data_IF_144546551119
#
_entry.id   IF_144546551119
#
_cell.length_a   1.000
_cell.length_b   1.000
_cell.length_c   1.000
_cell.angle_alpha   90.00
_cell.angle_beta   90.00
_cell.angle_gamma   90.00
#
_symmetry.space_group_name_H-M   'P 1'
#
loop_
_entity.id
_entity.type
_entity.pdbx_description
1 polymer ?
#
# COMPACT_ATOMS: atom_id res chain seq x y z
N UNK A 1 -89.74 53.23 7.89
CA UNK A 1 -88.75 52.15 7.92
C UNK A 1 -87.79 51.90 7.12
N UNK A 2 -88.78 51.59 5.93
CA UNK A 2 -88.17 50.55 4.29
C UNK A 2 -87.48 52.26 3.72
N UNK A 3 -88.07 53.25 3.93
CA UNK A 3 -87.91 54.77 3.11
C UNK A 3 -86.54 55.14 3.53
N UNK A 4 -86.50 55.10 5.48
CA UNK A 4 -85.41 55.56 5.94
C UNK A 4 -84.19 54.16 5.70
N UNK A 5 -84.37 53.47 5.58
CA UNK A 5 -83.45 52.88 5.86
C UNK A 5 -82.81 52.19 4.28
N UNK A 6 -83.04 52.28 3.05
CA UNK A 6 -83.10 52.21 2.01
C UNK A 6 -82.49 53.57 0.64
N UNK A 7 -81.17 53.66 0.71
CA UNK A 7 -81.06 54.35 -0.13
C UNK A 7 -80.56 53.97 -1.41
N UNK A 8 -81.15 54.76 -2.87
CA UNK A 8 -80.65 54.10 -3.71
C UNK A 8 -80.04 55.15 -4.45
N UNK A 9 -78.89 54.64 -5.15
CA UNK A 9 -78.04 55.50 -6.03
C UNK A 9 -78.07 55.07 -7.73
N UNK A 10 -78.27 56.02 -8.17
CA UNK A 10 -78.36 55.65 -9.86
C UNK A 10 -77.21 56.37 -10.69
N UNK A 11 -75.90 55.36 -11.15
CA UNK A 11 -75.35 55.80 -12.28
C UNK A 11 -75.25 56.18 -13.50
N UNK A 12 -75.96 56.79 -13.99
CA UNK A 12 -76.06 57.24 -15.63
C UNK A 12 -75.47 58.07 -16.20
N UNK A 13 -75.10 57.68 -17.63
CA UNK A 13 -74.28 58.37 -18.30
C UNK A 13 -75.36 59.39 -19.08
N UNK A 14 -74.93 60.49 -19.16
CA UNK A 14 -74.86 61.66 -19.97
C UNK A 14 -75.28 61.76 -21.56
N UNK A 15 -74.52 60.64 -22.08
CA UNK A 15 -73.88 60.48 -23.67
C UNK A 15 -75.31 60.20 -23.97
N UNK A 16 -76.02 60.59 -24.97
CA UNK A 16 -77.20 59.85 -25.64
C UNK A 16 -78.33 60.66 -25.21
N UNK A 17 -79.65 60.14 -26.18
CA UNK A 17 -81.12 61.04 -26.05
C UNK A 17 -81.61 60.15 -24.97
N UNK A 18 -81.08 59.18 -24.20
CA UNK A 18 -81.81 57.82 -23.22
C UNK A 18 -82.32 58.59 -22.18
N UNK A 19 -80.80 59.14 -21.34
CA UNK A 19 -81.38 59.60 -19.92
C UNK A 19 -82.29 60.75 -20.09
N UNK A 20 -82.00 61.88 -21.38
CA UNK A 20 -83.33 62.88 -21.40
C UNK A 20 -84.82 62.27 -21.45
N UNK A 21 -84.81 61.39 -22.14
CA UNK A 21 -86.21 60.34 -22.58
C UNK A 21 -86.78 59.85 -21.02
N UNK A 22 -85.78 59.28 -20.35
CA UNK A 22 -86.03 59.07 -19.20
C UNK A 22 -86.39 59.72 -18.01
N UNK A 23 -85.88 60.65 -17.82
CA UNK A 23 -85.95 61.93 -17.37
C UNK A 23 -87.48 62.84 -16.98
N UNK A 24 -87.79 62.55 -18.43
CA UNK A 24 -89.68 63.34 -19.50
C UNK A 24 -90.04 62.02 -18.66
N UNK A 25 -90.22 60.80 -18.72
CA UNK A 25 -90.81 59.95 -18.34
C UNK A 25 -91.21 59.98 -16.83
N UNK A 26 -90.13 60.32 -16.15
CA UNK A 26 -90.06 59.59 -15.09
C UNK A 26 -89.61 61.18 -14.01
N UNK A 27 -90.10 61.98 -13.82
CA UNK A 27 -90.01 63.47 -12.90
C UNK A 27 -89.68 63.12 -11.39
N UNK A 28 -90.04 62.28 -11.21
CA UNK A 28 -89.43 61.76 -9.78
C UNK A 28 -88.03 61.87 -9.35
N UNK A 29 -87.36 61.07 -10.56
CA UNK A 29 -85.97 60.85 -10.47
C UNK A 29 -85.19 62.39 -10.43
N UNK A 30 -85.56 63.38 -10.93
CA UNK A 30 -84.97 65.03 -10.32
C UNK A 30 -85.88 65.44 -9.38
N UNK A 31 -87.13 65.83 -8.87
CA UNK A 31 -87.81 65.97 -7.63
C UNK A 31 -87.32 65.11 -6.73
N UNK A 32 -86.66 64.05 -6.51
CA UNK A 32 -86.38 63.19 -5.12
C UNK A 32 -85.19 62.80 -5.01
N UNK A 33 -84.50 62.81 -6.14
CA UNK A 33 -83.03 62.29 -5.90
C UNK A 33 -81.82 63.70 -5.88
N UNK A 34 -80.85 63.71 -5.46
CA UNK A 34 -79.87 64.73 -5.56
C UNK A 34 -79.17 64.25 -6.45
N UNK A 35 -78.48 65.03 -7.32
CA UNK A 35 -78.03 65.34 -8.68
C UNK A 35 -76.53 65.69 -8.42
N UNK A 36 -75.26 64.53 -8.81
CA UNK A 36 -73.90 64.87 -8.51
C UNK A 36 -73.47 64.84 -10.06
N UNK A 37 -72.59 65.46 -10.65
CA UNK A 37 -72.40 65.81 -11.97
C UNK A 37 -71.06 65.16 -11.53
N UNK A 38 -70.44 63.95 -12.50
CA UNK A 38 -69.02 64.04 -12.47
C UNK A 38 -67.95 64.64 -14.01
N UNK A 39 -68.04 65.83 -13.98
CA UNK A 39 -67.00 66.31 -15.16
C UNK A 39 -65.46 65.71 -15.41
N UNK A 40 -64.96 65.95 -16.05
CA UNK A 40 -63.91 65.55 -16.74
C UNK A 40 -62.76 65.71 -15.41
N UNK A 41 -61.72 65.17 -15.69
CA UNK A 41 -60.95 65.41 -14.41
C UNK A 41 -59.76 66.80 -14.56
N UNK A 42 -59.85 67.89 -13.97
CA UNK A 42 -59.07 68.80 -14.56
C UNK A 42 -57.51 68.70 -13.97
N UNK A 43 -56.80 69.66 -14.76
CA UNK A 43 -55.15 68.99 -15.04
C UNK A 43 -54.74 68.71 -13.66
N UNK A 44 -54.87 69.49 -12.55
CA UNK A 44 -54.35 69.37 -11.25
C UNK A 44 -54.54 68.05 -10.45
N UNK A 45 -55.72 67.39 -10.87
CA UNK A 45 -56.42 65.74 -10.65
C UNK A 45 -55.31 65.26 -11.41
N UNK A 46 -54.95 64.99 -12.82
CA UNK A 46 -54.33 64.53 -13.67
C UNK A 46 -52.60 64.73 -12.86
N UNK A 47 -52.35 65.61 -12.74
CA UNK A 47 -50.92 65.94 -11.90
C UNK A 47 -50.68 65.13 -10.79
N UNK A 48 -51.59 65.20 -9.71
CA UNK A 48 -51.50 64.60 -8.71
C UNK A 48 -51.39 62.77 -8.54
N UNK A 49 -52.36 62.40 -9.59
CA UNK A 49 -52.45 61.18 -9.91
C UNK A 49 -51.09 60.87 -10.30
N UNK A 50 -51.00 61.56 -11.48
CA UNK A 50 -49.76 61.06 -12.16
C UNK A 50 -48.36 60.69 -11.33
N UNK A 51 -48.30 61.86 -10.28
CA UNK A 51 -47.27 62.25 -9.75
C UNK A 51 -47.17 60.76 -8.10
N UNK A 52 -48.38 60.68 -8.01
CA UNK A 52 -48.58 59.29 -7.29
C UNK A 52 -48.14 57.96 -7.94
N UNK A 53 -48.78 57.92 -8.76
CA UNK A 53 -48.13 56.44 -9.54
C UNK A 53 -46.87 56.31 -9.92
N UNK A 54 -45.70 57.71 -10.75
CA UNK A 54 -44.70 57.74 -10.70
C UNK A 54 -43.90 57.93 -9.44
N UNK A 55 -43.91 58.29 -8.37
CA UNK A 55 -43.44 57.95 -6.92
C UNK A 55 -43.28 56.82 -6.81
N UNK A 56 -44.03 55.67 -6.90
CA UNK A 56 -43.89 54.35 -6.43
C UNK A 56 -42.61 53.87 -7.71
N UNK A 57 -42.05 54.56 -8.64
CA UNK A 57 -40.90 53.70 -9.75
C UNK A 57 -39.73 54.52 -8.95
N UNK A 58 -39.29 53.08 -8.56
CA UNK A 58 -37.62 53.02 -7.62
C UNK A 58 -36.93 53.47 -8.71
N UNK A 59 -36.53 53.70 -9.88
CA UNK A 59 -35.62 53.56 -10.97
C UNK A 59 -35.18 54.99 -11.04
N UNK A 60 -35.82 56.20 -10.93
CA UNK A 60 -35.50 57.57 -10.81
C UNK A 60 -35.39 58.21 -9.62
N UNK A 61 -34.29 58.32 -9.44
CA UNK A 61 -33.53 58.94 -8.51
C UNK A 61 -33.54 60.67 -8.21
N UNK A 62 -33.57 61.15 -9.54
CA UNK A 62 -33.61 62.38 -9.79
C UNK A 62 -35.13 62.45 -9.41
N UNK A 63 -36.09 63.74 -8.83
CA UNK A 63 -37.47 63.77 -8.57
C UNK A 63 -37.62 64.84 -9.44
N UNK A 64 -36.17 65.90 -9.93
CA UNK A 64 -37.21 66.53 -11.62
C UNK A 64 -37.83 65.60 -12.32
N UNK A 65 -36.60 64.37 -12.64
CA UNK A 65 -37.03 63.72 -14.00
C UNK A 65 -39.12 63.20 -13.50
N UNK A 66 -38.82 62.87 -11.90
CA UNK A 66 -40.63 62.61 -11.76
C UNK A 66 -41.92 63.12 -12.26
N UNK A 67 -40.95 64.78 -12.29
CA UNK A 67 -42.04 65.62 -11.49
C UNK A 67 -42.65 66.00 -13.36
N UNK A 68 -41.17 65.85 -14.58
CA UNK A 68 -41.15 66.55 -15.81
C UNK A 68 -42.42 64.91 -16.44
N UNK A 69 -42.05 63.65 -16.00
CA UNK A 69 -42.86 62.47 -16.27
C UNK A 69 -44.21 62.87 -16.04
N UNK A 70 -44.63 63.04 -14.87
CA UNK A 70 -45.71 63.87 -14.76
C UNK A 70 -46.60 64.72 -15.11
N UNK A 71 -46.01 65.64 -15.85
CA UNK A 71 -46.36 66.84 -16.47
C UNK A 71 -46.85 66.14 -18.12
N UNK A 72 -45.85 65.33 -18.44
CA UNK A 72 -45.76 64.97 -19.64
C UNK A 72 -46.99 63.67 -20.01
N UNK A 73 -47.70 62.93 -18.62
CA UNK A 73 -47.96 62.10 -18.47
C UNK A 73 -49.76 62.72 -18.95
N UNK A 74 -49.52 63.98 -18.32
CA UNK A 74 -50.90 64.80 -18.34
C UNK A 74 -51.00 65.56 -19.88
N UNK A 75 -50.01 66.04 -20.26
CA UNK A 75 -49.78 66.58 -21.40
C UNK A 75 -50.56 65.72 -22.59
N UNK A 76 -50.08 64.55 -22.60
CA UNK A 76 -50.35 63.76 -23.44
C UNK A 76 -51.96 63.15 -23.28
N UNK A 77 -52.37 63.43 -22.69
CA UNK A 77 -53.58 62.52 -22.14
C UNK A 77 -54.74 64.02 -22.51
N UNK A 78 -54.43 65.17 -22.45
CA UNK A 78 -54.99 66.34 -22.74
C UNK A 78 -54.59 66.26 -24.10
N UNK A 79 -53.27 66.21 -25.06
CA UNK A 79 -53.30 66.09 -26.49
C UNK A 79 -53.99 64.81 -27.31
N UNK A 80 -54.43 64.21 -26.39
CA UNK A 80 -55.30 62.68 -26.98
C UNK A 80 -56.58 63.06 -26.85
N UNK A 81 -57.53 64.32 -26.13
CA UNK A 81 -58.77 64.67 -25.90
C UNK A 81 -58.97 65.49 -27.09
N UNK A 82 -57.53 66.71 -27.13
CA UNK A 82 -57.95 67.13 -28.61
C UNK A 82 -58.01 66.58 -29.52
N UNK A 83 -56.85 65.85 -29.69
CA UNK A 83 -57.26 65.25 -31.40
C UNK A 83 -58.64 64.73 -31.13
N UNK A 84 -58.71 63.85 -30.63
CA UNK A 84 -60.37 62.66 -30.24
C UNK A 84 -61.17 63.74 -31.09
N UNK A 85 -61.35 65.04 -30.55
CA UNK A 85 -62.42 66.01 -30.79
C UNK A 85 -62.30 66.83 -32.36
N UNK A 86 -60.99 66.92 -32.96
CA UNK A 86 -60.63 66.76 -34.22
C UNK A 86 -61.06 65.57 -34.76
N UNK A 87 -60.67 64.52 -34.79
CA UNK A 87 -61.26 63.21 -35.46
C UNK A 87 -62.72 62.87 -35.89
N UNK A 88 -63.34 63.56 -34.30
CA UNK A 88 -64.92 63.24 -34.71
C UNK A 88 -65.14 64.43 -35.69
N UNK A 89 -64.51 65.73 -35.39
CA UNK A 89 -64.81 67.35 -36.35
C UNK A 89 -64.74 66.68 -38.25
N UNK A 90 -63.73 65.99 -38.29
CA UNK A 90 -63.61 65.31 -39.84
C UNK A 90 -64.43 64.44 -40.07
N UNK A 91 -64.30 63.12 -39.27
CA UNK A 91 -64.62 61.84 -39.77
C UNK A 91 -66.29 61.61 -39.02
N UNK A 92 -66.67 62.08 -38.12
CA UNK A 92 -67.74 62.52 -37.41
C UNK A 92 -67.42 60.92 -36.48
N UNK A 93 -66.89 60.52 -36.47
CA UNK A 93 -66.47 58.76 -35.40
C UNK A 93 -65.75 59.68 -34.22
N UNK A 94 -67.07 59.71 -33.20
CA UNK A 94 -66.78 59.23 -31.75
C UNK A 94 -65.72 58.15 -30.79
N UNK A 95 -64.79 58.87 -30.52
CA UNK A 95 -63.72 58.37 -29.66
C UNK A 95 -63.63 59.34 -27.99
N UNK A 96 -63.56 57.88 -27.02
CA UNK A 96 -63.79 58.64 -25.86
C UNK A 96 -62.87 57.92 -25.53
N UNK A 97 -62.47 58.91 -24.86
CA UNK A 97 -61.34 59.21 -23.54
C UNK A 97 -61.79 58.69 -22.05
N UNK A 98 -61.25 58.01 -21.44
CA UNK A 98 -61.93 57.52 -19.84
C UNK A 98 -60.74 57.61 -19.21
N UNK A 99 -60.78 58.13 -17.89
CA UNK A 99 -60.13 58.32 -16.84
C UNK A 99 -59.79 56.97 -16.59
N UNK A 100 -59.87 55.81 -17.02
CA UNK A 100 -59.45 54.35 -16.86
C UNK A 100 -58.58 54.25 -17.64
N UNK A 101 -58.78 54.73 -18.75
CA UNK A 101 -57.57 54.96 -19.33
C UNK A 101 -56.03 55.03 -19.65
N UNK A 102 -56.58 56.49 -18.67
CA UNK A 102 -55.59 57.01 -18.42
C UNK A 102 -54.45 56.38 -17.34
N UNK A 103 -55.30 55.90 -16.74
CA UNK A 103 -54.79 55.19 -15.19
C UNK A 103 -54.24 53.69 -15.73
N UNK A 104 -54.65 53.16 -17.22
CA UNK A 104 -53.71 52.09 -17.42
C UNK A 104 -52.60 52.74 -18.25
N UNK A 105 -52.78 54.27 -19.01
CA UNK A 105 -51.56 54.51 -19.37
C UNK A 105 -50.38 54.04 -18.65
N UNK A 106 -50.50 55.24 -17.64
CA UNK A 106 -49.69 55.01 -16.37
C UNK A 106 -49.24 53.92 -15.59
N UNK A 107 -50.28 52.83 -15.61
CA UNK A 107 -49.75 51.64 -15.39
C UNK A 107 -49.11 50.82 -15.79
N UNK A 108 -49.32 51.41 -17.66
CA UNK A 108 -48.79 50.19 -18.26
C UNK A 108 -47.38 50.77 -18.76
N UNK A 109 -47.16 52.35 -18.74
CA UNK A 109 -45.54 52.46 -18.44
C UNK A 109 -44.72 52.45 -17.28
N UNK A 110 -45.14 52.38 -16.18
CA UNK A 110 -44.71 52.25 -14.99
C UNK A 110 -44.15 50.29 -15.14
N UNK A 111 -45.14 49.30 -15.51
CA UNK A 111 -44.33 48.32 -16.21
C UNK A 111 -43.41 47.72 -17.21
N UNK A 112 -43.50 48.54 -17.95
CA UNK A 112 -42.62 48.63 -19.37
C UNK A 112 -41.22 49.39 -19.00
N UNK A 113 -41.07 50.24 -17.92
CA UNK A 113 -40.31 50.56 -17.70
C UNK A 113 -39.47 49.59 -16.33
N UNK A 114 -39.89 49.08 -15.95
CA UNK A 114 -39.41 47.73 -14.56
C UNK A 114 -38.81 46.71 -15.77
N UNK A 115 -39.82 46.29 -16.52
CA UNK A 115 -39.08 45.01 -17.51
C UNK A 115 -38.19 45.82 -18.21
N UNK A 116 -37.65 46.86 -19.10
CA UNK A 116 -36.56 47.17 -19.82
C UNK A 116 -35.62 47.45 -18.79
N UNK A 117 -35.63 48.08 -17.58
CA UNK A 117 -34.60 48.10 -16.17
C UNK A 117 -34.18 46.55 -15.98
N UNK A 118 -35.24 45.94 -16.01
CA UNK A 118 -34.32 44.13 -15.68
C UNK A 118 -33.72 43.60 -16.71
N UNK A 119 -34.16 43.93 -17.83
CA UNK A 119 -33.13 43.30 -19.36
C UNK A 119 -32.30 44.23 -19.57
N UNK A 120 -32.11 45.46 -18.81
CA UNK A 120 -30.92 45.89 -19.25
C UNK A 120 -29.69 46.06 -18.08
N UNK A 121 -30.19 45.78 -16.93
CA UNK A 121 -29.33 45.39 -15.68
C UNK A 121 -28.53 44.01 -15.74
N UNK A 122 -29.78 42.93 -16.54
CA UNK A 122 -29.18 41.61 -16.56
C UNK A 122 -28.08 41.77 -17.70
N UNK A 123 -28.34 42.18 -18.90
CA UNK A 123 -27.32 42.42 -19.59
C UNK A 123 -25.95 43.36 -19.24
N UNK A 124 -26.14 44.64 -18.62
CA UNK A 124 -25.37 45.00 -17.55
C UNK A 124 -24.43 43.91 -16.66
N UNK A 125 -24.69 43.25 -16.27
CA UNK A 125 -24.29 42.20 -15.09
C UNK A 125 -23.53 41.12 -16.00
N UNK A 126 -24.29 40.46 -17.37
CA UNK A 126 -23.63 39.58 -17.71
C UNK A 126 -22.16 40.52 -18.47
N UNK A 127 -22.63 41.60 -18.81
CA UNK A 127 -21.00 42.19 -19.55
C UNK A 127 -20.20 42.35 -18.32
N UNK A 128 -20.08 43.23 -17.17
CA UNK A 128 -19.69 43.36 -15.98
C UNK A 128 -18.67 41.80 -15.46
N UNK A 129 -19.91 40.40 -15.36
CA UNK A 129 -19.26 39.58 -15.00
C UNK A 129 -17.80 38.85 -16.40
N UNK A 130 -18.48 39.22 -17.38
CA UNK A 130 -17.25 38.75 -18.44
C UNK A 130 -15.64 40.19 -18.59
N UNK A 131 -16.34 40.90 -18.34
CA UNK A 131 -14.98 41.44 -18.12
C UNK A 131 -14.38 41.40 -16.88
N UNK A 132 -14.55 41.70 -15.62
CA UNK A 132 -14.00 40.95 -15.02
C UNK A 132 -13.04 39.55 -15.05
N UNK A 133 -14.16 38.84 -15.74
CA UNK A 133 -13.52 37.22 -15.85
C UNK A 133 -12.01 37.32 -16.93
N UNK A 134 -12.46 38.10 -18.05
CA UNK A 134 -11.32 39.08 -18.56
C UNK A 134 -9.94 39.48 -17.74
N UNK A 135 -10.30 40.50 -16.91
CA UNK A 135 -9.15 41.12 -15.98
C UNK A 135 -8.64 39.90 -15.26
N UNK A 136 -9.46 39.19 -14.94
CA UNK A 136 -8.85 37.81 -14.21
C UNK A 136 -7.60 37.00 -14.97
N UNK A 137 -8.29 36.57 -16.22
CA UNK A 137 -7.43 36.23 -17.01
C UNK A 137 -6.17 36.97 -17.61
N UNK A 138 -6.18 38.31 -17.50
CA UNK A 138 -5.26 39.00 -17.94
C UNK A 138 -4.21 39.21 -16.86
N UNK A 139 -4.83 39.12 -15.43
CA UNK A 139 -3.13 38.86 -14.59
C UNK A 139 -2.91 37.55 -13.94
N UNK A 140 -4.02 36.65 -14.54
CA UNK A 140 -3.13 35.72 -14.03
C UNK A 140 -2.11 34.83 -15.76
N UNK A 141 -2.73 35.52 -16.78
CA UNK A 141 -1.77 35.42 -17.85
C UNK A 141 -0.19 35.94 -17.28
N UNK A 142 -0.04 37.05 -17.24
CA UNK A 142 0.67 38.05 -16.71
C UNK A 142 1.70 36.98 -15.36
N UNK A 143 1.06 36.81 -14.89
CA UNK A 143 1.72 36.02 -13.27
C UNK A 143 2.17 34.46 -14.22
N UNK A 144 1.29 33.79 -15.04
CA UNK A 144 2.23 32.53 -15.67
C UNK A 144 3.63 33.32 -16.76
N UNK A 145 3.04 34.24 -17.28
CA UNK A 145 4.65 34.93 -18.41
C UNK A 145 5.75 34.89 -17.28
N UNK A 146 5.55 35.67 -15.62
CA UNK A 146 6.35 35.17 -14.85
C UNK A 146 7.06 34.15 -14.33
N UNK A 147 5.97 33.70 -14.28
CA UNK A 147 6.85 32.34 -14.31
C UNK A 147 7.38 31.31 -15.03
N UNK A 148 6.82 31.45 -16.44
CA UNK A 148 7.67 31.32 -17.44
C UNK A 148 9.22 31.29 -17.24
N UNK A 149 9.17 33.01 -17.52
CA UNK A 149 10.54 33.81 -17.87
C UNK A 149 11.29 32.87 -16.77
N UNK A 150 11.06 32.53 -15.38
CA UNK A 150 12.06 32.29 -14.32
C UNK A 150 12.34 30.83 -14.58
N UNK A 151 11.29 30.12 -15.07
CA UNK A 151 11.58 28.34 -15.55
C UNK A 151 12.15 28.17 -16.46
N UNK A 152 12.10 28.95 -17.25
CA UNK A 152 13.14 28.89 -18.55
C UNK A 152 14.71 28.27 -18.60
N UNK A 153 15.27 29.14 -17.96
CA UNK A 153 16.90 29.24 -17.03
C UNK A 153 16.94 28.00 -16.71
N UNK A 154 16.34 27.74 -15.79
CA UNK A 154 16.22 26.77 -14.81
C UNK A 154 16.55 25.25 -15.62
N UNK A 155 15.47 25.08 -16.22
CA UNK A 155 14.82 24.25 -16.80
C UNK A 155 16.14 23.75 -18.02
N UNK A 156 16.74 24.80 -19.06
CA UNK A 156 18.00 24.82 -19.48
C UNK A 156 19.29 24.41 -19.02
N UNK A 157 19.22 24.69 -17.28
CA UNK A 157 20.19 24.50 -16.82
C UNK A 157 19.95 22.86 -16.39
N UNK A 158 18.87 22.33 -16.25
CA UNK A 158 18.86 21.01 -15.39
C UNK A 158 19.02 20.34 -16.93
N UNK A 159 19.02 20.48 -17.91
CA UNK A 159 18.83 19.74 -19.43
C UNK A 159 20.56 19.41 -19.25
N UNK A 160 20.92 20.73 -19.50
CA UNK A 160 22.52 20.22 -19.18
C UNK A 160 23.01 19.44 -18.26
N UNK A 161 22.40 19.70 -16.73
CA UNK A 161 23.13 19.00 -15.64
C UNK A 161 22.68 17.20 -16.09
N UNK A 162 21.34 17.02 -16.43
CA UNK A 162 20.67 16.02 -17.17
C UNK A 162 21.58 15.01 -17.88
N UNK A 163 22.36 15.73 -18.77
CA UNK A 163 23.02 15.51 -20.05
C UNK A 163 24.35 15.10 -19.32
N UNK A 164 25.02 15.97 -18.39
CA UNK A 164 26.23 15.71 -17.72
C UNK A 164 26.08 14.53 -17.05
N UNK A 165 25.12 14.06 -16.20
CA UNK A 165 24.62 12.92 -15.17
C UNK A 165 24.61 11.61 -15.96
N UNK A 166 24.00 11.65 -17.23
CA UNK A 166 23.84 10.74 -18.53
C UNK A 166 24.93 9.89 -18.76
N UNK A 167 25.81 11.28 -18.98
CA UNK A 167 27.81 10.60 -19.73
C UNK A 167 28.24 10.08 -18.61
N UNK A 168 28.44 10.48 -16.98
CA UNK A 168 28.46 9.59 -15.94
C UNK A 168 28.19 8.50 -15.79
N UNK A 169 26.86 8.13 -15.49
CA UNK A 169 26.35 7.53 -15.22
C UNK A 169 26.43 5.76 -16.28
N UNK A 170 26.67 6.68 -17.57
CA UNK A 170 26.88 5.54 -18.71
C UNK A 170 28.36 5.49 -18.29
N UNK A 171 29.51 5.85 -17.68
CA UNK A 171 30.95 5.05 -17.78
C UNK A 171 30.73 4.62 -16.61
N UNK A 172 29.93 4.47 -15.46
CA UNK A 172 29.83 4.09 -13.87
C UNK A 172 28.85 2.48 -14.44
N UNK A 173 28.05 2.81 -15.57
CA UNK A 173 27.43 1.48 -15.88
C UNK A 173 28.67 0.39 -16.61
N UNK A 174 29.58 0.79 -17.37
CA UNK A 174 29.96 0.54 -18.20
C UNK A 174 31.22 -0.22 -17.05
N UNK A 175 31.82 0.37 -16.18
CA UNK A 175 32.74 0.15 -14.78
C UNK A 175 31.88 -0.73 -14.09
N UNK A 176 30.88 -0.85 -13.51
CA UNK A 176 29.83 -1.53 -12.77
C UNK A 176 29.59 -3.11 -13.62
N UNK A 177 29.44 -2.93 -15.06
CA UNK A 177 29.41 -4.42 -15.88
C UNK A 177 31.10 -5.38 -15.67
N UNK A 178 31.81 -4.60 -15.94
CA UNK A 178 33.08 -4.81 -16.08
C UNK A 178 33.27 -5.42 -14.62
N UNK A 179 33.23 -4.89 -13.36
CA UNK A 179 33.45 -5.65 -12.22
C UNK A 179 32.52 -6.97 -11.76
N UNK A 180 30.99 -6.58 -12.49
CA UNK A 180 30.05 -7.96 -12.29
C UNK A 180 30.83 -9.23 -12.77
N UNK A 181 30.93 -8.82 -14.30
CA UNK A 181 32.19 -10.33 -14.91
C UNK A 181 32.92 -10.85 -13.83
N UNK A 182 33.61 -10.10 -13.48
CA UNK A 182 35.04 -10.04 -12.51
C UNK A 182 34.13 -11.15 -11.54
N UNK A 183 33.42 -10.83 -10.65
CA UNK A 183 32.62 -10.96 -9.28
C UNK A 183 32.51 -12.19 -9.37
N UNK A 184 31.38 -12.38 -11.20
CA UNK A 184 30.21 -13.57 -11.35
C UNK A 184 31.38 -14.91 -11.58
N UNK A 185 32.87 -14.64 -12.35
CA UNK A 185 33.54 -15.48 -12.40
C UNK A 185 34.41 -15.95 -10.86
N UNK A 186 34.84 -14.93 -10.15
CA UNK A 186 35.48 -15.75 -8.71
C UNK A 186 34.11 -16.35 -8.19
N UNK A 187 32.93 -15.71 -8.03
CA UNK A 187 32.13 -16.65 -7.68
C UNK A 187 31.83 -17.98 -7.57
N UNK A 188 31.78 -18.11 -9.12
CA UNK A 188 31.75 -19.59 -10.05
C UNK A 188 33.07 -20.34 -9.19
N UNK A 189 34.52 -20.18 -9.53
CA UNK A 189 35.53 -20.46 -9.11
C UNK A 189 35.43 -20.78 -7.22
N UNK A 190 34.63 -20.23 -6.69
CA UNK A 190 33.83 -20.62 -5.05
C UNK A 190 33.55 -21.80 -5.19
N UNK A 191 32.15 -21.72 -5.80
CA UNK A 191 31.26 -22.46 -5.98
C UNK A 191 31.86 -23.88 -6.35
N UNK A 192 32.70 -24.00 -7.49
CA UNK A 192 33.42 -25.37 -7.46
C UNK A 192 33.77 -25.60 -6.70
N UNK A 193 35.41 -25.08 -6.04
CA UNK A 193 35.83 -25.90 -4.99
C UNK A 193 35.15 -26.48 -3.65
N UNK A 194 33.86 -25.30 -3.47
CA UNK A 194 33.19 -25.49 -1.94
C UNK A 194 32.31 -26.81 -2.38
N UNK A 195 31.95 -27.12 -3.90
CA UNK A 195 31.65 -28.45 -4.17
C UNK A 195 32.51 -29.57 -4.30
N UNK A 196 33.94 -29.27 -4.07
CA UNK A 196 34.73 -30.68 -3.83
C UNK A 196 34.97 -30.24 -2.62
N UNK A 197 35.44 -29.64 -1.92
CA UNK A 197 35.34 -29.48 -0.19
C UNK A 197 34.17 -30.37 0.44
N UNK A 198 33.14 -30.40 0.30
CA UNK A 198 31.53 -30.81 0.43
C UNK A 198 32.04 -32.28 0.05
N UNK A 199 32.13 -32.40 -1.13
CA UNK A 199 32.28 -34.52 -1.24
C UNK A 199 33.06 -34.96 -1.04
N UNK A 200 34.65 -34.16 -0.57
CA UNK A 200 35.48 -34.93 0.64
C UNK A 200 35.30 -35.23 1.68
N UNK A 201 34.48 -34.05 2.37
CA UNK A 201 33.99 -34.00 3.83
C UNK A 201 33.01 -35.13 4.14
N UNK A 202 32.13 -35.58 3.06
CA UNK A 202 31.00 -36.41 3.01
C UNK A 202 31.70 -37.94 3.07
N UNK A 203 32.90 -38.27 2.03
CA UNK A 203 33.37 -39.95 1.96
C UNK A 203 34.71 -39.99 3.19
N UNK A 204 34.85 -38.48 4.02
CA UNK A 204 35.48 -38.85 5.45
C UNK A 204 34.58 -39.19 6.44
N UNK A 205 33.40 -38.45 6.46
CA UNK A 205 32.48 -38.72 7.22
C UNK A 205 31.97 -40.27 7.54
N UNK A 206 31.65 -40.60 6.14
CA UNK A 206 31.00 -41.90 5.70
C UNK A 206 31.64 -43.09 6.20
N UNK A 207 33.34 -42.90 5.95
CA UNK A 207 34.00 -44.34 6.82
C UNK A 207 34.10 -43.98 8.45
N UNK A 208 34.10 -42.94 9.02
CA UNK A 208 34.23 -42.87 10.13
C UNK A 208 33.31 -43.54 11.15
N UNK A 209 31.55 -43.23 10.68
CA UNK A 209 30.30 -43.65 10.87
C UNK A 209 30.31 -44.95 11.02
N UNK A 210 30.87 -45.39 9.65
CA UNK A 210 31.07 -47.39 9.90
C UNK A 210 31.90 -47.74 10.99
N UNK A 211 33.04 -47.21 11.17
CA UNK A 211 34.14 -47.60 12.75
C UNK A 211 33.69 -47.19 14.02
N UNK A 212 33.04 -46.19 14.44
CA UNK A 212 33.04 -45.97 15.40
C UNK A 212 31.62 -46.77 16.25
N UNK A 213 30.65 -47.74 15.56
CA UNK A 213 29.54 -47.96 16.23
C UNK A 213 30.51 -49.62 16.24
N UNK A 214 30.78 -50.20 15.62
CA UNK A 214 31.91 -51.59 15.95
C UNK A 214 32.84 -51.28 16.80
N UNK A 215 33.08 -50.31 17.22
CA UNK A 215 34.01 -50.23 18.41
C UNK A 215 33.07 -49.85 19.67
N UNK A 216 32.04 -49.15 19.34
CA UNK A 216 31.62 -48.64 21.17
C UNK A 216 30.80 -50.44 21.22
N UNK A 217 30.18 -51.26 20.44
CA UNK A 217 30.00 -52.27 20.69
C UNK A 217 30.47 -53.17 21.28
N UNK A 218 31.85 -53.01 20.85
CA UNK A 218 32.95 -53.76 21.40
C UNK A 218 33.42 -53.72 22.63
N UNK A 219 33.49 -52.03 23.06
CA UNK A 219 33.53 -52.08 24.36
C UNK A 219 32.89 -51.96 25.16
N UNK A 220 31.29 -52.09 25.31
CA UNK A 220 29.94 -52.50 26.03
C UNK A 220 30.37 -54.15 26.40
N UNK A 221 30.99 -54.88 25.32
CA UNK A 221 30.87 -56.30 25.90
C UNK A 221 31.84 -56.31 25.86
N UNK A 222 33.09 -56.01 26.41
CA UNK A 222 34.27 -55.58 27.49
C UNK A 222 33.54 -55.35 28.92
N UNK A 223 32.93 -54.53 28.69
CA UNK A 223 32.28 -53.81 30.19
C UNK A 223 31.33 -54.68 30.69
N UNK A 224 30.67 -55.57 30.28
CA UNK A 224 29.41 -56.13 30.08
C UNK A 224 30.11 -58.06 30.96
N UNK A 225 31.09 -57.84 30.95
CA UNK A 225 31.90 -59.32 31.48
C UNK A 225 32.23 -58.90 32.94
N UNK A 226 32.13 -59.82 34.01
CA UNK A 226 32.07 -59.80 35.42
C UNK A 226 33.34 -60.67 35.95
N UNK A 227 33.69 -60.26 37.02
CA UNK A 227 34.79 -60.59 37.75
C UNK A 227 34.78 -61.99 37.81
N UNK A 228 34.06 -62.93 38.13
CA UNK A 228 34.02 -64.08 37.99
C UNK A 228 34.06 -64.53 36.79
N UNK A 229 33.98 -64.52 35.39
CA UNK A 229 34.29 -65.05 34.40
C UNK A 229 35.63 -65.16 34.06
N UNK A 230 36.54 -64.50 34.73
CA UNK A 230 37.90 -64.62 34.32
C UNK A 230 38.63 -65.57 35.86
N UNK A 231 37.69 -65.40 36.91
CA UNK A 231 38.30 -66.65 37.85
C UNK A 231 38.26 -67.90 37.30
N UNK A 232 37.36 -68.22 36.41
CA UNK A 232 37.43 -69.59 36.20
C UNK A 232 38.36 -69.44 35.23
N UNK A 233 39.34 -68.57 34.38
CA UNK A 233 40.41 -69.23 33.72
C UNK A 233 41.66 -68.97 34.25
N UNK A 234 41.59 -68.35 35.74
CA UNK A 234 43.05 -68.29 36.45
C UNK A 234 42.94 -69.97 37.70
N UNK A 235 41.85 -70.58 37.26
CA UNK A 235 41.78 -71.77 37.84
C UNK A 235 42.91 -72.70 36.89
N UNK A 236 42.41 -72.76 35.61
CA UNK A 236 42.55 -73.87 34.95
C UNK A 236 44.15 -74.22 34.25
N UNK A 237 44.53 -75.27 34.90
CA UNK A 237 46.31 -75.34 34.71
C UNK A 237 46.56 -75.45 33.33
N UNK A 238 45.89 -75.87 32.52
CA UNK A 238 46.26 -75.63 30.78
C UNK A 238 45.46 -74.83 30.09
N UNK A 239 46.10 -73.72 29.48
CA UNK A 239 44.93 -73.11 28.50
C UNK A 239 44.64 -74.03 27.17
N UNK A 240 43.24 -74.10 26.63
CA UNK A 240 42.87 -74.05 25.35
C UNK A 240 44.05 -73.03 24.22
N UNK A 241 43.99 -73.24 23.15
CA UNK A 241 44.69 -72.55 22.01
C UNK A 241 44.23 -71.60 21.73
N UNK A 242 42.99 -71.50 21.71
CA UNK A 242 42.22 -70.43 21.48
C UNK A 242 42.05 -69.23 22.39
N UNK A 243 42.24 -69.48 23.71
CA UNK A 243 42.19 -68.80 25.22
C UNK A 243 44.04 -67.98 25.09
N UNK A 244 44.81 -68.91 24.83
CA UNK A 244 46.38 -68.29 25.01
C UNK A 244 46.49 -67.47 23.46
N UNK A 245 45.76 -67.56 22.54
CA UNK A 245 45.89 -66.69 21.03
C UNK A 245 45.22 -65.54 21.07
N UNK A 246 43.92 -65.55 21.81
CA UNK A 246 43.68 -64.20 22.46
C UNK A 246 43.75 -63.08 23.44
N UNK A 247 44.57 -64.00 24.69
CA UNK A 247 45.06 -63.56 25.66
C UNK A 247 46.49 -62.57 25.27
N UNK A 248 47.23 -63.59 24.21
CA UNK A 248 48.47 -62.86 23.26
C UNK A 248 47.69 -61.76 22.38
N UNK A 249 47.18 -61.53 21.88
CA UNK A 249 46.28 -60.34 21.04
C UNK A 249 46.01 -59.42 21.82
N UNK A 250 45.44 -59.24 23.16
CA UNK A 250 45.59 -58.25 23.92
C UNK A 250 46.71 -57.82 24.63
N UNK A 251 47.78 -59.05 25.15
CA UNK A 251 48.85 -58.56 25.65
C UNK A 251 49.57 -57.76 24.51
N UNK A 252 50.07 -58.37 23.46
CA UNK A 252 50.26 -56.98 22.47
C UNK A 252 49.44 -55.82 22.06
N UNK A 253 48.41 -55.75 22.29
CA UNK A 253 47.72 -53.97 22.31
C UNK A 253 47.45 -53.16 23.41
N UNK A 254 47.92 -54.07 24.77
CA UNK A 254 48.30 -53.24 26.10
C UNK A 254 50.30 -53.02 26.48
N UNK A 255 50.50 -53.46 25.45
CA UNK A 255 52.03 -53.26 25.12
C UNK A 255 53.07 -53.74 26.43
N UNK A 256 52.59 -54.99 27.04
CA UNK A 256 52.89 -55.38 28.16
C UNK A 256 54.35 -56.51 27.65
N UNK A 257 54.45 -56.96 26.42
CA UNK A 257 55.11 -57.66 25.95
C UNK A 257 55.19 -57.77 24.63
N UNK A 258 56.06 -57.79 23.74
CA UNK A 258 55.88 -58.25 22.05
C UNK A 258 56.16 -59.62 21.19
N UNK A 259 56.27 -60.78 22.39
CA UNK A 259 57.26 -61.85 21.68
C UNK A 259 55.77 -62.91 21.32
N UNK A 260 55.67 -63.27 20.68
CA UNK A 260 54.29 -64.37 19.55
C UNK A 260 53.90 -65.41 20.34
N UNK A 261 55.04 -65.52 21.38
CA UNK A 261 54.79 -67.03 22.47
C UNK A 261 54.62 -66.38 23.63
N UNK A 262 53.29 -65.87 24.34
CA UNK A 262 53.11 -66.11 25.70
C UNK A 262 53.07 -67.22 26.32
N UNK A 263 53.69 -67.34 27.55
CA UNK A 263 54.10 -68.59 28.47
C UNK A 263 52.85 -68.48 30.00
N UNK A 264 51.66 -69.55 29.60
CA UNK A 264 50.55 -69.36 30.31
C UNK A 264 50.77 -68.94 31.91
N UNK A 265 51.91 -68.77 32.73
CA UNK A 265 52.78 -68.33 33.73
C UNK A 265 52.39 -66.37 33.70
N UNK A 266 53.19 -66.28 32.83
CA UNK A 266 52.87 -64.92 32.38
C UNK A 266 51.46 -64.01 32.71
N UNK A 267 50.21 -64.51 31.55
CA UNK A 267 49.27 -64.49 31.42
C UNK A 267 48.61 -64.61 32.79
N UNK A 268 48.54 -65.60 33.88
CA UNK A 268 48.29 -65.45 35.05
C UNK A 268 48.42 -64.16 35.72
N UNK A 269 49.79 -63.45 35.86
CA UNK A 269 50.35 -62.38 36.03
C UNK A 269 49.46 -60.87 35.87
N UNK A 270 49.61 -60.89 34.40
CA UNK A 270 48.75 -59.98 34.17
C UNK A 270 46.94 -60.10 34.38
N UNK A 271 46.37 -61.40 34.68
CA UNK A 271 45.00 -61.61 34.67
C UNK A 271 45.56 -61.20 36.65
N UNK A 272 46.37 -61.41 37.11
CA UNK A 272 46.21 -60.98 38.87
C UNK A 272 46.52 -59.26 39.24
N UNK A 273 46.60 -58.35 37.99
CA UNK A 273 47.11 -56.99 38.20
C UNK A 273 45.11 -56.32 37.92
N UNK A 274 45.30 -55.30 37.14
CA UNK A 274 44.44 -54.61 37.42
C UNK A 274 43.71 -54.18 35.87
N UNK A 275 43.38 -55.30 35.55
CA UNK A 275 43.66 -55.61 34.03
C UNK A 275 42.27 -55.03 33.12
N UNK A 276 41.20 -55.17 33.96
CA UNK A 276 39.85 -54.20 33.44
C UNK A 276 40.31 -52.96 33.46
N UNK A 277 40.75 -52.46 34.13
CA UNK A 277 40.87 -50.98 34.48
C UNK A 277 41.99 -50.22 33.45
N UNK A 278 42.66 -51.32 32.65
CA UNK A 278 43.50 -51.33 31.63
C UNK A 278 43.15 -51.41 30.29
N UNK A 279 41.69 -52.40 30.20
CA UNK A 279 41.53 -52.39 28.67
C UNK A 279 39.66 -51.41 29.03
N UNK A 280 39.39 -50.61 30.04
CA UNK A 280 38.64 -49.33 29.85
C UNK A 280 39.18 -48.35 29.84
N UNK A 281 40.47 -47.89 29.96
CA UNK A 281 40.85 -46.89 30.15
C UNK A 281 41.94 -46.97 28.83
N UNK A 282 41.97 -47.67 28.05
CA UNK A 282 43.00 -47.71 26.89
C UNK A 282 42.66 -46.68 26.00
N UNK A 283 43.28 -45.84 25.65
CA UNK A 283 43.42 -44.59 24.31
C UNK A 283 43.61 -45.41 23.10
N UNK A 284 42.36 -45.40 22.42
CA UNK A 284 41.96 -46.01 21.01
C UNK A 284 42.87 -44.89 20.32
N UNK A 285 42.83 -44.06 20.25
CA UNK A 285 43.41 -42.81 19.28
C UNK A 285 45.54 -42.47 19.52
N UNK A 286 45.62 -43.33 20.39
CA UNK A 286 47.58 -43.33 20.56
C UNK A 286 48.20 -44.43 20.49
N UNK A 287 47.66 -45.32 19.48
CA UNK A 287 48.39 -46.93 19.17
C UNK A 287 49.48 -46.77 18.13
N UNK A 288 50.74 -46.81 18.92
CA UNK A 288 51.67 -47.11 17.63
C UNK A 288 51.84 -47.63 16.28
N UNK A 289 52.10 -47.51 15.61
CA UNK A 289 52.08 -48.30 14.16
C UNK A 289 53.04 -49.44 14.08
N UNK A 290 54.05 -49.81 14.98
CA UNK A 290 54.28 -50.75 15.09
C UNK A 290 53.51 -52.26 15.94
N UNK A 291 52.68 -51.67 17.21
CA UNK A 291 51.95 -52.44 17.02
C UNK A 291 50.93 -52.86 16.16
N UNK A 292 50.07 -52.12 15.62
CA UNK A 292 48.93 -52.41 14.56
C UNK A 292 49.56 -53.36 14.00
N UNK A 293 50.72 -53.36 13.32
CA UNK A 293 51.65 -54.19 12.13
C UNK A 293 51.51 -55.56 12.49
N UNK A 294 52.00 -55.89 14.01
CA UNK A 294 52.58 -56.83 14.64
C UNK A 294 51.54 -57.76 15.02
N UNK A 295 50.06 -56.71 15.35
CA UNK A 295 48.81 -56.92 16.13
C UNK A 295 48.13 -57.92 14.34
N UNK A 296 48.09 -57.12 13.00
CA UNK A 296 47.50 -57.50 12.17
C UNK A 296 47.97 -58.88 11.53
N UNK A 297 49.39 -58.74 11.62
CA UNK A 297 50.12 -60.03 11.07
C UNK A 297 49.56 -61.02 11.97
N UNK A 298 49.58 -61.17 13.13
CA UNK A 298 48.85 -61.78 14.12
C UNK A 298 47.64 -62.42 13.76
N UNK A 299 46.63 -61.70 13.78
CA UNK A 299 45.45 -61.79 13.09
C UNK A 299 45.51 -62.71 12.08
N UNK A 300 45.65 -62.28 10.82
CA UNK A 300 46.12 -62.89 9.47
C UNK A 300 46.77 -64.15 9.13
N UNK A 301 47.82 -64.58 10.49
CA UNK A 301 48.10 -65.64 10.67
C UNK A 301 47.37 -66.57 11.75
N UNK A 302 46.02 -66.18 12.11
CA UNK A 302 45.14 -67.10 12.72
C UNK A 302 43.87 -66.93 12.54
N UNK A 303 43.64 -67.71 11.37
CA UNK A 303 42.39 -67.25 10.94
C UNK A 303 40.82 -67.72 11.49
N UNK A 304 41.33 -68.75 12.38
CA UNK A 304 40.28 -69.14 13.52
C UNK A 304 39.75 -67.86 15.07
N UNK A 305 40.58 -67.35 14.54
CA UNK A 305 40.35 -66.04 15.69
C UNK A 305 39.16 -65.07 15.46
N UNK A 306 37.72 -65.76 15.39
CA UNK A 306 36.75 -65.24 15.09
C UNK A 306 35.84 -64.87 16.45
N UNK A 307 35.15 -64.06 17.12
CA UNK A 307 34.69 -64.29 17.89
C UNK A 307 33.68 -65.19 18.23
N UNK A 308 33.28 -66.07 17.05
CA UNK A 308 32.20 -66.70 17.16
C UNK A 308 32.94 -68.34 17.84
N UNK A 309 34.21 -68.30 16.82
CA UNK A 309 34.99 -69.82 17.54
C UNK A 309 35.54 -69.45 18.48
N UNK A 310 35.98 -68.43 19.28
CA UNK A 310 36.25 -68.28 20.42
C UNK A 310 35.34 -68.44 21.70
N UNK A 311 34.24 -67.61 21.36
CA UNK A 311 33.02 -68.43 22.24
C UNK A 311 32.59 -69.80 22.67
N UNK A 312 33.43 -70.65 22.11
CA UNK A 312 33.13 -72.01 22.08
C UNK A 312 33.81 -72.56 23.26
N UNK A 313 35.00 -71.73 23.14
CA UNK A 313 35.91 -72.31 24.74
C UNK A 313 35.37 -71.24 25.74
N UNK A 314 35.51 -70.07 25.99
CA UNK A 314 35.17 -69.23 26.58
C UNK A 314 34.38 -68.32 26.43
N UNK A 315 33.10 -67.48 27.19
CA UNK A 315 32.69 -66.27 27.27
C UNK A 315 33.45 -64.92 27.45
N UNK A 316 34.37 -65.03 28.28
CA UNK A 316 35.45 -63.76 28.22
C UNK A 316 36.19 -64.07 27.04
N UNK A 317 36.52 -65.10 26.50
CA UNK A 317 37.66 -64.96 25.45
C UNK A 317 37.00 -64.49 23.99
N UNK A 318 35.66 -64.54 23.96
CA UNK A 318 34.51 -64.06 22.95
C UNK A 318 34.62 -62.22 23.21
N UNK A 319 34.30 -61.60 24.25
CA UNK A 319 34.21 -60.50 24.70
C UNK A 319 36.00 -59.29 24.27
N UNK A 320 36.73 -60.07 24.46
CA UNK A 320 38.51 -59.67 24.40
C UNK A 320 38.52 -59.96 23.09
N UNK A 321 38.15 -60.83 22.27
CA UNK A 321 38.63 -60.91 20.63
C UNK A 321 37.87 -60.11 19.86
N UNK A 322 36.47 -59.87 20.27
CA UNK A 322 35.42 -58.74 19.86
C UNK A 322 36.21 -57.22 20.14
N UNK A 323 36.61 -57.13 20.67
CA UNK A 323 37.65 -56.03 21.29
C UNK A 323 38.26 -55.72 20.42
N UNK A 324 39.45 -57.10 20.90
CA UNK A 324 40.61 -56.71 20.03
C UNK A 324 40.61 -56.18 18.28
N UNK A 325 40.05 -56.99 17.51
CA UNK A 325 39.41 -56.49 16.38
C UNK A 325 38.89 -55.41 16.13
N UNK A 326 37.65 -55.11 17.00
CA UNK A 326 37.25 -53.68 16.91
C UNK A 326 38.23 -52.40 16.73
N UNK A 327 39.04 -52.54 17.89
CA UNK A 327 40.19 -51.54 18.01
C UNK A 327 40.95 -51.55 16.77
N UNK A 328 41.34 -52.58 16.07
CA UNK A 328 42.09 -52.82 14.48
C UNK A 328 41.28 -52.03 13.84
N UNK A 329 40.22 -52.16 13.19
CA UNK A 329 39.61 -51.82 12.33
C UNK A 329 39.15 -50.18 12.68
N UNK A 330 38.74 -50.06 13.99
CA UNK A 330 38.90 -48.54 14.00
C UNK A 330 40.19 -47.85 13.59
N UNK A 331 41.20 -48.02 13.99
CA UNK A 331 42.67 -47.52 14.36
C UNK A 331 43.15 -47.42 12.26
N UNK A 332 43.05 -48.33 11.67
CA UNK A 332 43.24 -48.75 9.71
C UNK A 332 42.33 -47.55 9.71
N UNK A 333 40.84 -47.03 10.04
CA UNK A 333 40.10 -46.36 9.04
C UNK A 333 40.68 -44.81 9.64
N UNK A 334 40.94 -44.37 10.90
CA UNK A 334 41.24 -43.38 11.56
C UNK A 334 43.03 -42.93 10.56
N UNK A 335 43.36 -43.73 10.70
CA UNK A 335 44.69 -43.44 9.73
C UNK A 335 44.35 -43.25 8.36
N UNK A 336 43.00 -43.72 7.80
CA UNK A 336 42.41 -43.34 6.34
C UNK A 336 42.17 -42.28 6.43
N UNK A 337 42.16 -41.53 7.01
CA UNK A 337 41.06 -40.19 7.10
C UNK A 337 42.23 -39.29 7.61
N UNK A 338 43.50 -39.57 8.64
CA UNK A 338 44.18 -38.57 8.56
C UNK A 338 44.69 -37.68 8.02
N UNK A 339 44.94 -38.22 6.43
CA UNK A 339 45.55 -36.93 5.25
C UNK A 339 44.69 -36.75 4.70
N UNK A 340 43.25 -37.28 4.54
CA UNK A 340 42.06 -36.79 4.26
C UNK A 340 41.53 -34.89 5.14
N UNK A 341 41.82 -35.22 6.25
CA UNK A 341 41.73 -34.56 7.22
C UNK A 341 42.60 -33.17 6.72
N UNK A 342 43.62 -33.79 6.44
CA UNK A 342 44.67 -32.82 6.04
C UNK A 342 44.98 -31.51 5.24
N UNK A 343 44.40 -32.54 4.30
CA UNK A 343 43.81 -31.91 2.72
C UNK A 343 42.69 -30.76 3.05
N UNK A 344 41.85 -31.05 3.83
CA UNK A 344 40.69 -30.84 4.31
C UNK A 344 41.06 -29.24 4.58
N UNK A 345 41.92 -29.45 5.24
CA UNK A 345 42.55 -28.06 6.14
C UNK A 345 43.20 -27.06 5.75
N UNK A 346 43.99 -27.34 4.27
CA UNK A 346 45.20 -26.40 3.60
C UNK A 346 44.74 -26.17 2.22
N UNK A 347 42.81 -26.37 1.84
CA UNK A 347 41.88 -26.04 1.03
C UNK A 347 40.73 -24.96 1.52
#
# INVERSE_FOLDING_TARGET
>A
RVRDNLHIVLCLSPVGEALRTRIRMFPSLVNCCSIDWFDQWPEDALLSISKRFISNIKHFSDESIKQALAKACVFVHTSVEEESREFYNALKRKVYTTPKSYLDFISSYSKYIDEKNSELSGRRNTLYTGLKKLEETNTEVARLGEELKKLKPILEQNVIEQEKLSKVLEKDKIEANKNKVIVEEEARVVEDKALEIKALQNKAQERLDEAIPALENAQEAVNTLNQGDIAELKIVNEPTPMISITFTAVSILLEERTDAKIKWSDIKKMLASDFFSKLKAYDKDKIPQKVINTLDKFVEKNPNFVPEEVAKSSKAGKSLCLWVRAILTYTKVVKQIEPLKADLANM
#
